data_IF_934133618637
#
_entry.id   IF_934133618637
#
_cell.length_a   1.000
_cell.length_b   1.000
_cell.length_c   1.000
_cell.angle_alpha   90.00
_cell.angle_beta   90.00
_cell.angle_gamma   90.00
#
_symmetry.space_group_name_H-M   'P 1'
#
loop_
_entity.id
_entity.type
_entity.pdbx_description
1 polymer ?
#
# COMPACT_ATOMS: atom_id res chain seq x y z
N UNK A 1 2.05 35.72 42.60
CA UNK A 1 3.33 35.94 42.58
C UNK A 1 4.14 34.74 42.72
N UNK A 2 4.61 34.05 41.12
CA UNK A 2 4.63 32.49 41.61
C UNK A 2 6.18 32.77 40.28
N UNK A 3 7.37 32.73 41.70
CA UNK A 3 9.04 32.65 40.85
C UNK A 3 9.00 31.47 40.12
N UNK A 4 8.91 31.54 38.80
CA UNK A 4 10.11 30.36 37.97
C UNK A 4 11.53 30.41 38.46
N UNK A 5 11.59 29.81 39.17
CA UNK A 5 13.34 29.37 39.17
C UNK A 5 13.82 28.51 37.86
N UNK A 6 14.11 29.31 37.30
CA UNK A 6 15.24 28.94 35.89
C UNK A 6 15.95 27.62 36.69
N UNK A 7 15.77 26.44 36.54
CA UNK A 7 16.37 25.58 37.07
C UNK A 7 17.34 25.51 35.67
N UNK A 8 18.92 26.12 35.76
CA UNK A 8 19.32 25.91 34.54
C UNK A 8 20.30 24.61 34.74
N UNK A 9 19.49 23.26 34.06
CA UNK A 9 19.94 22.34 33.34
C UNK A 9 21.63 22.33 33.29
N UNK A 10 22.11 22.25 33.32
CA UNK A 10 23.43 21.63 33.23
C UNK A 10 23.41 20.85 32.38
N UNK A 11 23.17 20.24 31.42
CA UNK A 11 23.12 19.40 30.25
C UNK A 11 24.43 18.58 30.60
N UNK A 12 25.00 17.98 31.60
CA UNK A 12 26.23 17.35 31.27
C UNK A 12 25.88 16.51 29.80
N UNK A 13 26.60 17.32 28.73
CA UNK A 13 26.67 16.98 27.33
C UNK A 13 27.68 15.46 27.51
N UNK A 14 27.05 14.28 28.11
CA UNK A 14 27.89 12.80 27.55
C UNK A 14 27.99 12.71 25.98
N UNK A 15 28.64 13.23 25.83
CA UNK A 15 28.88 13.10 23.78
C UNK A 15 29.41 11.86 23.46
N UNK A 16 27.93 11.30 23.20
CA UNK A 16 28.42 9.66 22.47
C UNK A 16 28.75 10.21 20.98
N UNK A 17 29.39 9.37 20.57
CA UNK A 17 30.06 9.56 19.33
C UNK A 17 31.36 10.54 18.99
N UNK A 18 31.34 11.67 18.19
CA UNK A 18 32.35 12.41 17.75
C UNK A 18 31.22 13.50 18.31
N UNK A 19 31.85 14.35 18.93
CA UNK A 19 31.03 15.37 19.43
C UNK A 19 30.84 16.52 18.18
N UNK A 20 30.09 18.05 17.54
CA UNK A 20 29.96 18.36 16.70
C UNK A 20 30.40 19.60 16.86
N UNK A 21 30.24 19.86 18.37
CA UNK A 21 30.43 21.75 18.94
C UNK A 21 31.02 21.64 20.77
N UNK A 22 31.62 22.06 20.89
CA UNK A 22 32.20 22.52 22.19
C UNK A 22 30.95 22.88 23.33
N UNK A 23 30.90 22.55 24.28
CA UNK A 23 30.25 23.71 24.74
C UNK A 23 30.41 25.40 24.90
N UNK A 24 31.64 25.50 24.94
CA UNK A 24 32.54 27.10 24.22
C UNK A 24 32.00 27.50 23.04
N UNK A 25 31.45 26.85 22.45
CA UNK A 25 30.73 27.17 21.32
C UNK A 25 31.56 27.58 19.66
N UNK A 26 33.22 27.14 19.87
CA UNK A 26 33.88 27.01 19.28
C UNK A 26 34.31 25.71 18.55
N UNK A 27 34.96 25.61 17.34
CA UNK A 27 35.04 24.38 16.81
C UNK A 27 35.54 23.48 17.21
N UNK A 28 35.58 22.18 16.91
CA UNK A 28 36.47 20.90 17.24
C UNK A 28 37.64 21.41 17.25
N UNK A 29 38.70 21.14 18.27
CA UNK A 29 39.77 21.36 17.48
C UNK A 29 40.24 19.76 18.53
N UNK A 30 41.60 18.91 17.77
CA UNK A 30 41.99 18.03 18.31
C UNK A 30 43.48 18.40 18.71
N UNK A 31 44.03 17.66 20.26
CA UNK A 31 45.30 17.60 20.75
C UNK A 31 45.84 16.49 20.79
N UNK A 32 47.28 16.38 20.94
CA UNK A 32 47.84 15.13 21.12
C UNK A 32 48.38 14.57 22.46
N UNK A 33 48.15 13.82 23.30
CA UNK A 33 48.80 13.38 24.86
C UNK A 33 49.84 13.40 24.90
N UNK A 34 50.82 13.70 25.47
CA UNK A 34 51.98 14.00 26.07
C UNK A 34 52.01 13.05 26.97
N UNK A 35 51.52 12.51 27.74
CA UNK A 35 52.07 11.60 29.24
C UNK A 35 52.25 10.37 28.63
N UNK A 36 53.39 9.58 29.70
CA UNK A 36 54.28 8.70 29.21
C UNK A 36 53.57 7.37 28.75
N UNK A 37 51.66 7.78 28.96
CA UNK A 37 51.07 6.12 29.47
C UNK A 37 50.23 6.23 27.59
N UNK A 38 50.07 7.52 27.49
CA UNK A 38 49.31 8.12 26.01
C UNK A 38 49.89 8.78 25.02
N UNK A 39 51.14 8.44 24.63
CA UNK A 39 52.05 9.63 24.08
C UNK A 39 51.25 9.68 22.49
N UNK A 40 51.50 11.03 22.20
CA UNK A 40 50.98 10.74 20.35
C UNK A 40 49.14 10.16 20.12
N UNK A 41 48.53 10.02 21.75
CA UNK A 41 46.92 9.51 21.23
C UNK A 41 46.18 10.93 21.22
N UNK A 42 44.98 10.99 20.68
CA UNK A 42 44.51 12.17 19.91
C UNK A 42 43.10 12.04 20.87
N UNK A 43 42.93 13.39 21.14
CA UNK A 43 41.31 13.70 21.56
C UNK A 43 41.01 15.15 21.54
N UNK A 44 39.60 15.38 21.92
CA UNK A 44 38.95 16.05 21.78
C UNK A 44 38.88 17.13 22.49
N UNK A 45 39.34 18.38 23.29
CA UNK A 45 38.98 19.24 24.07
C UNK A 45 38.26 20.32 23.42
N UNK A 46 37.95 21.41 24.61
CA UNK A 46 37.70 23.01 24.16
C UNK A 46 38.76 23.61 24.82
N UNK A 47 39.01 24.50 23.70
CA UNK A 47 40.51 24.92 24.16
C UNK A 47 40.68 26.04 25.20
N UNK A 48 39.27 26.71 25.60
CA UNK A 48 38.84 27.26 26.92
C UNK A 48 38.95 26.70 27.82
N UNK A 49 39.03 25.04 27.87
CA UNK A 49 39.26 24.76 28.72
C UNK A 49 40.99 24.03 29.58
N UNK A 50 41.70 24.47 28.58
CA UNK A 50 43.03 24.27 28.70
C UNK A 50 43.76 25.94 29.64
N UNK A 51 42.44 26.84 29.19
CA UNK A 51 42.99 28.04 30.17
C UNK A 51 41.74 28.04 31.42
N UNK A 52 40.97 27.37 31.81
CA UNK A 52 40.35 27.61 32.64
C UNK A 52 39.97 26.50 33.26
N UNK A 53 40.35 26.15 34.49
CA UNK A 53 40.78 24.46 35.03
C UNK A 53 39.19 24.14 35.65
N UNK A 54 38.69 25.04 36.26
CA UNK A 54 37.71 25.16 37.08
C UNK A 54 36.13 25.03 36.83
N UNK A 55 35.99 24.57 35.08
CA UNK A 55 34.69 24.33 34.09
C UNK A 55 34.90 23.05 33.53
N UNK A 56 33.37 22.37 34.00
CA UNK A 56 33.51 20.72 32.85
C UNK A 56 33.75 21.12 31.85
N UNK A 57 34.70 20.56 31.43
CA UNK A 57 35.12 20.31 29.90
C UNK A 57 34.89 19.21 28.94
N UNK A 58 34.31 19.18 28.05
CA UNK A 58 34.35 17.84 27.07
C UNK A 58 36.32 17.64 27.24
N UNK A 59 36.08 16.59 26.94
CA UNK A 59 37.48 15.61 27.24
C UNK A 59 36.93 14.00 25.78
N UNK A 60 37.52 13.82 25.00
CA UNK A 60 36.93 12.48 24.40
C UNK A 60 37.78 11.90 23.84
N UNK A 61 38.24 11.09 23.89
CA UNK A 61 39.65 10.28 23.03
C UNK A 61 39.17 10.13 21.54
N UNK A 62 39.28 10.18 20.48
CA UNK A 62 39.16 9.94 19.13
C UNK A 62 38.67 8.94 19.14
N UNK A 63 39.70 7.46 18.98
CA UNK A 63 39.31 7.01 18.76
C UNK A 63 38.31 5.87 19.03
N UNK A 64 38.06 6.27 20.64
CA UNK A 64 36.47 6.11 21.10
C UNK A 64 35.24 7.02 20.80
N UNK A 65 35.47 8.10 20.32
CA UNK A 65 34.64 8.81 19.33
C UNK A 65 34.40 7.88 18.44
N UNK A 66 34.71 7.88 16.99
CA UNK A 66 35.00 6.98 16.07
C UNK A 66 34.41 5.58 16.12
N UNK A 67 34.86 5.06 17.26
CA UNK A 67 34.07 2.81 17.36
C UNK A 67 32.69 3.86 18.17
N UNK A 68 32.29 4.91 18.80
CA UNK A 68 30.94 5.05 19.30
C UNK A 68 29.96 5.64 17.88
N UNK A 69 30.77 6.30 17.02
CA UNK A 69 29.85 6.45 15.72
C UNK A 69 29.52 4.81 14.79
N UNK A 70 30.78 4.36 14.71
CA UNK A 70 30.28 2.97 14.00
C UNK A 70 29.65 1.79 14.39
N UNK A 71 29.36 2.02 16.23
CA UNK A 71 28.79 0.93 16.68
C UNK A 71 26.79 1.77 16.61
N UNK A 72 27.04 2.93 16.58
CA UNK A 72 25.92 3.68 16.23
C UNK A 72 25.20 3.73 14.65
N UNK A 73 26.34 3.90 13.63
CA UNK A 73 26.08 3.36 12.56
C UNK A 73 25.29 1.83 12.43
N UNK A 74 26.14 1.04 13.17
CA UNK A 74 25.77 -0.86 13.04
C UNK A 74 24.22 -0.61 13.75
N UNK A 75 24.04 -0.05 14.67
CA UNK A 75 22.62 -0.13 15.33
C UNK A 75 21.87 0.49 14.41
N UNK A 76 22.12 1.59 13.46
CA UNK A 76 20.84 2.16 12.84
C UNK A 76 20.79 1.12 11.24
N UNK A 77 21.83 0.50 10.79
CA UNK A 77 21.73 -0.11 9.83
C UNK A 77 21.03 -1.63 10.18
N UNK A 78 21.00 -2.16 11.36
CA UNK A 78 20.87 -3.06 12.00
C UNK A 78 18.66 -3.05 11.84
N UNK A 79 18.80 -2.07 12.70
CA UNK A 79 17.13 -1.59 12.72
C UNK A 79 16.34 -1.02 11.52
N UNK A 80 17.40 -0.49 10.39
CA UNK A 80 16.65 -0.44 9.05
C UNK A 80 16.18 -1.83 8.51
N UNK A 81 17.40 -2.91 8.28
CA UNK A 81 17.31 -4.21 7.77
C UNK A 81 16.25 -4.58 8.59
N UNK A 82 15.60 -4.42 9.97
CA UNK A 82 14.94 -5.00 10.18
C UNK A 82 13.40 -4.51 9.82
N UNK A 83 12.92 -3.47 10.10
CA UNK A 83 12.19 -2.86 9.18
C UNK A 83 11.88 -2.98 7.86
N UNK A 84 13.01 -3.53 6.90
CA UNK A 84 12.85 -3.29 5.44
C UNK A 84 12.14 -5.08 5.35
N UNK A 85 12.74 -6.01 6.10
CA UNK A 85 12.41 -7.17 6.10
C UNK A 85 10.92 -7.11 6.92
N UNK A 86 10.37 -6.41 7.86
CA UNK A 86 9.05 -6.54 8.35
C UNK A 86 7.96 -5.85 6.75
N UNK A 87 8.48 -4.68 6.59
CA UNK A 87 7.70 -4.03 4.91
C UNK A 87 7.38 -5.12 4.17
N UNK A 88 8.56 -6.05 3.88
CA UNK A 88 8.82 -6.90 2.45
C UNK A 88 7.61 -7.76 3.19
N UNK A 89 7.57 -8.50 4.20
CA UNK A 89 6.60 -9.56 4.90
C UNK A 89 5.05 -9.09 4.54
N UNK A 90 5.12 -7.83 5.12
CA UNK A 90 3.73 -7.20 5.26
C UNK A 90 2.90 -6.80 3.55
N UNK A 91 3.63 -6.33 2.71
CA UNK A 91 3.00 -6.21 1.52
C UNK A 91 3.65 -7.02 0.31
N UNK A 92 4.02 -8.49 0.96
CA UNK A 92 4.18 -9.77 0.36
C UNK A 92 2.45 -10.34 0.60
N UNK A 93 2.11 -10.29 1.72
CA UNK A 93 1.18 -10.78 2.96
C UNK A 93 -0.13 -10.24 1.71
N UNK A 94 -0.23 -8.78 1.71
CA UNK A 94 -1.08 -8.16 1.20
C UNK A 94 -1.19 -8.16 -0.01
N UNK A 95 -0.17 -8.17 -1.04
CA UNK A 95 -0.43 -8.56 -2.30
C UNK A 95 -0.76 -10.13 -2.85
N UNK A 96 -0.56 -11.21 -1.78
CA UNK A 96 -1.17 -12.47 -2.18
C UNK A 96 -2.43 -12.21 -1.46
N UNK A 97 -3.05 -12.05 -0.53
CA UNK A 97 -4.42 -11.73 -0.16
C UNK A 97 -5.06 -10.54 -1.41
N UNK A 98 -4.41 -9.36 -2.14
CA UNK A 98 -5.44 -9.24 -2.73
C UNK A 98 -5.34 -9.99 -4.09
N UNK A 99 -4.33 -10.82 -4.36
CA UNK A 99 -4.40 -11.68 -5.68
C UNK A 99 -5.64 -12.59 -5.34
N UNK A 100 -5.93 -13.30 -4.16
CA UNK A 100 -7.14 -14.53 -3.85
C UNK A 100 -8.20 -14.03 -3.61
N UNK A 101 -8.03 -12.35 -3.71
CA UNK A 101 -9.39 -12.24 -3.29
C UNK A 101 -9.92 -12.00 -5.23
N UNK A 102 -8.79 -11.36 -5.68
CA UNK A 102 -9.04 -10.93 -7.58
C UNK A 102 -9.63 -12.04 -7.73
N UNK A 103 -9.00 -13.52 -8.14
CA UNK A 103 -8.81 -14.73 -8.08
C UNK A 103 -10.36 -15.12 -7.91
N UNK A 104 -11.00 -14.63 -6.51
CA UNK A 104 -12.46 -15.22 -5.84
C UNK A 104 -13.40 -14.40 -6.70
N UNK A 105 -13.19 -13.13 -6.72
CA UNK A 105 -13.70 -11.94 -7.60
C UNK A 105 -14.33 -12.41 -9.24
N UNK A 106 -13.16 -12.80 -9.68
CA UNK A 106 -13.19 -13.57 -10.90
C UNK A 106 -13.94 -14.53 -11.05
N UNK A 107 -13.92 -15.67 -10.39
CA UNK A 107 -14.41 -17.00 -10.72
C UNK A 107 -16.29 -16.49 -10.53
N UNK A 108 -16.58 -15.95 -9.20
CA UNK A 108 -17.74 -15.14 -8.64
C UNK A 108 -18.49 -15.07 -10.44
N UNK A 109 -17.55 -13.57 -10.90
CA UNK A 109 -18.04 -13.07 -12.13
C UNK A 109 -18.47 -13.87 -13.25
N UNK A 110 -17.11 -15.09 -13.32
CA UNK A 110 -17.19 -15.88 -14.41
C UNK A 110 -18.70 -16.90 -14.30
N UNK A 111 -18.71 -17.27 -13.02
CA UNK A 111 -20.33 -17.61 -12.60
C UNK A 111 -21.29 -17.23 -12.80
N UNK A 112 -21.53 -15.98 -12.32
CA UNK A 112 -22.62 -14.93 -13.17
C UNK A 112 -23.01 -15.21 -14.67
N UNK A 113 -21.93 -14.65 -14.96
CA UNK A 113 -21.92 -15.10 -16.47
C UNK A 113 -22.93 -15.80 -17.05
N UNK A 114 -22.30 -17.20 -16.71
CA UNK A 114 -22.19 -18.46 -16.83
C UNK A 114 -23.78 -18.24 -16.75
N UNK A 115 -24.42 -18.40 -15.52
CA UNK A 115 -25.45 -18.40 -14.98
C UNK A 115 -26.66 -17.47 -15.93
N UNK A 116 -26.03 -16.18 -16.44
CA UNK A 116 -26.66 -14.92 -17.37
C UNK A 116 -27.14 -15.63 -18.65
N UNK A 117 -25.72 -16.37 -19.10
CA UNK A 117 -26.15 -16.84 -20.53
C UNK A 117 -27.20 -18.18 -20.88
N UNK A 118 -27.20 -19.02 -19.62
CA UNK A 118 -28.10 -19.81 -19.75
C UNK A 118 -29.68 -19.38 -19.71
N UNK A 119 -29.86 -18.46 -18.57
CA UNK A 119 -30.96 -17.92 -18.45
C UNK A 119 -31.59 -16.73 -19.50
N UNK A 120 -30.41 -16.57 -20.60
CA UNK A 120 -31.05 -15.60 -21.72
C UNK A 120 -31.11 -16.66 -22.92
N UNK A 121 -30.74 -18.20 -23.05
CA UNK A 121 -30.69 -19.31 -23.60
C UNK A 121 -32.02 -19.77 -23.52
N UNK A 122 -32.31 -20.31 -22.30
CA UNK A 122 -34.16 -20.39 -21.94
C UNK A 122 -34.97 -19.57 -22.26
N UNK A 123 -34.64 -18.24 -22.06
CA UNK A 123 -35.98 -17.39 -22.41
C UNK A 123 -35.72 -17.13 -24.06
N UNK A 124 -34.82 -17.34 -24.73
CA UNK A 124 -34.82 -17.45 -26.38
C UNK A 124 -35.34 -18.60 -26.65
N UNK A 125 -35.36 -19.65 -25.92
CA UNK A 125 -36.01 -21.04 -26.62
C UNK A 125 -37.57 -20.64 -26.52
N UNK A 126 -37.69 -20.45 -24.95
CA UNK A 126 -39.30 -20.25 -24.36
C UNK A 126 -40.14 -19.20 -25.45
N UNK A 127 -39.24 -18.09 -25.66
CA UNK A 127 -39.99 -17.36 -26.91
C UNK A 127 -40.18 -17.94 -28.29
N UNK A 128 -39.10 -18.66 -28.80
CA UNK A 128 -39.36 -19.48 -30.04
C UNK A 128 -40.31 -20.53 -30.02
N UNK A 129 -40.41 -21.24 -28.46
CA UNK A 129 -41.95 -22.05 -28.51
C UNK A 129 -42.98 -21.76 -28.94
N UNK A 130 -43.22 -20.46 -27.89
CA UNK A 130 -44.48 -20.00 -28.05
C UNK A 130 -45.06 -19.29 -29.51
N UNK A 131 -43.97 -18.99 -30.61
CA UNK A 131 -44.37 -18.35 -31.41
C UNK A 131 -44.70 -19.47 -32.31
N UNK A 132 -44.23 -20.72 -32.22
CA UNK A 132 -44.68 -21.73 -32.71
C UNK A 132 -45.48 -22.54 -32.68
N UNK A 133 -45.22 -22.42 -31.07
CA UNK A 133 -47.77 -22.61 -30.86
C UNK A 133 -48.37 -22.04 -31.12
N UNK A 134 -48.40 -20.28 -31.60
CA UNK A 134 -49.06 -19.93 -31.90
C UNK A 134 -49.23 -19.86 -33.31
N UNK A 135 -48.47 -20.13 -34.14
CA UNK A 135 -48.35 -20.86 -35.49
C UNK A 135 -49.50 -21.74 -36.09
N UNK A 136 -49.10 -22.85 -34.77
CA UNK A 136 -49.72 -24.00 -34.47
C UNK A 136 -51.24 -24.52 -34.48
N UNK A 137 -51.80 -22.95 -34.05
CA UNK A 137 -52.79 -23.43 -33.64
C UNK A 137 -54.17 -23.23 -34.43
N UNK A 138 -54.61 -25.14 -34.13
CA UNK A 138 -55.82 -25.46 -35.89
C UNK A 138 -56.57 -24.38 -35.72
N UNK A 139 -57.61 -24.10 -34.73
CA UNK A 139 -58.82 -23.05 -35.13
C UNK A 139 -58.22 -21.53 -35.94
N UNK A 140 -57.31 -21.03 -35.91
CA UNK A 140 -56.45 -20.04 -36.55
C UNK A 140 -56.62 -20.25 -37.77
N UNK A 141 -56.37 -21.37 -38.15
CA UNK A 141 -55.65 -21.75 -39.25
C UNK A 141 -57.19 -22.13 -40.21
N UNK A 142 -57.95 -23.00 -39.25
CA UNK A 142 -58.99 -23.47 -40.19
C UNK A 142 -60.01 -21.80 -40.24
N UNK A 143 -59.80 -21.14 -39.22
CA UNK A 143 -60.75 -20.05 -39.42
C UNK A 143 -60.32 -19.32 -41.01
N UNK A 144 -58.64 -19.02 -40.82
CA UNK A 144 -58.18 -18.13 -41.99
C UNK A 144 -58.64 -19.07 -43.17
N UNK A 145 -58.53 -20.10 -43.09
CA UNK A 145 -59.24 -21.18 -44.64
C UNK A 145 -60.27 -20.96 -44.51
N UNK A 146 -61.60 -21.08 -43.73
CA UNK A 146 -63.08 -21.01 -44.28
C UNK A 146 -63.41 -19.60 -44.40
N UNK A 147 -62.48 -18.47 -44.10
CA UNK A 147 -62.90 -16.59 -44.43
C UNK A 147 -62.55 -16.75 -46.09
N UNK A 148 -61.15 -17.46 -46.15
CA UNK A 148 -60.39 -17.48 -47.25
C UNK A 148 -61.68 -18.58 -48.58
N UNK A 149 -62.06 -19.58 -48.19
CA UNK A 149 -63.02 -20.22 -48.99
C UNK A 149 -64.58 -18.98 -49.28
N UNK A 150 -65.04 -18.62 -47.86
CA UNK A 150 -65.90 -17.74 -48.26
C UNK A 150 -65.78 -16.94 -49.07
N UNK A 151 -64.75 -16.33 -48.57
CA UNK A 151 -64.49 -15.41 -50.03
C UNK A 151 -64.57 -15.44 -51.46
N UNK A 152 -64.19 -16.65 -51.58
CA UNK A 152 -63.53 -16.96 -53.12
C UNK A 152 -65.36 -17.61 -53.79
N UNK A 153 -66.16 -18.26 -52.76
CA UNK A 153 -67.13 -18.69 -52.95
C UNK A 153 -68.48 -17.46 -53.93
N UNK A 154 -68.05 -16.31 -52.58
CA UNK A 154 -69.20 -15.38 -52.88
C UNK A 154 -68.31 -14.44 -54.12
N UNK A 155 -66.81 -14.23 -54.16
CA UNK A 155 -66.25 -13.92 -55.74
C UNK A 155 -67.22 -14.83 -56.86
N UNK A 156 -67.31 -16.03 -57.04
CA UNK A 156 -67.48 -16.76 -57.47
C UNK A 156 -68.97 -16.32 -58.26
N UNK A 157 -69.98 -17.00 -57.00
CA UNK A 157 -71.11 -16.06 -57.72
C UNK A 157 -71.06 -15.00 -58.16
N UNK A 158 -70.43 -14.28 -57.85
CA UNK A 158 -71.15 -12.88 -58.27
C UNK A 158 -70.64 -12.66 -59.61
N UNK A 159 -69.43 -13.06 -60.15
CA UNK A 159 -69.24 -13.66 -61.13
C UNK A 159 -69.89 -14.59 -62.14
N UNK A 160 -70.86 -15.45 -61.55
CA UNK A 160 -71.79 -15.94 -62.17
C UNK A 160 -72.77 -15.66 -62.41
N UNK A 161 -73.67 -14.62 -61.11
CA UNK A 161 -74.39 -13.89 -61.50
C UNK A 161 -74.49 -12.48 -62.39
N UNK A 162 -73.83 -12.22 -63.16
CA UNK A 162 -73.45 -11.33 -64.46
C UNK A 162 -74.05 -12.44 -65.57
#
# INVERSE_FOLDING_TARGET
MSSSSSASRSQTHTTRGIPSKYWCGSNLTTFGAQTKENLYRRFYRCEIAIKRQSEHHLFKWIDEAIIDEIRMVDKKVTHLQSDFQSIKRTTTMRLQEHGKKIDESLLEMKRIFHDQTILLEELRNKSTSVLDAKSHCPLLNVAAAAIALGTLAWLYAKMTSI
#
